data_IF_399450480453
#
_entry.id   IF_399450480453
#
_cell.length_a   1.000
_cell.length_b   1.000
_cell.length_c   1.000
_cell.angle_alpha   90.00
_cell.angle_beta   90.00
_cell.angle_gamma   90.00
#
_symmetry.space_group_name_H-M   'P 1'
#
loop_
_entity.id
_entity.type
_entity.pdbx_description
1 polymer ?
#
# COMPACT_ATOMS: atom_id res chain seq x y z
N UNK A 1 11.91 -9.16 1.26
CA UNK A 1 12.42 -7.60 1.05
C UNK A 1 11.32 -7.34 -0.06
N UNK A 2 11.17 -7.93 -0.45
CA UNK A 2 9.80 -7.59 -1.48
C UNK A 2 8.68 -7.03 -0.93
N UNK A 3 7.78 -7.37 0.08
CA UNK A 3 6.99 -6.80 0.35
C UNK A 3 6.90 -5.27 0.94
N UNK A 4 8.10 -5.05 1.96
CA UNK A 4 8.78 -3.95 2.52
C UNK A 4 8.73 -2.69 1.22
N UNK A 5 9.33 -3.03 0.24
CA UNK A 5 9.35 -2.55 -0.89
C UNK A 5 7.54 -1.94 -1.80
N UNK A 6 7.33 -3.22 -1.54
CA UNK A 6 5.53 -2.41 -2.05
C UNK A 6 4.76 -1.76 -1.35
N UNK A 7 5.35 -2.05 0.10
CA UNK A 7 4.40 -0.94 1.18
C UNK A 7 4.77 0.67 1.09
N UNK A 8 6.57 0.41 0.87
CA UNK A 8 6.80 1.73 0.39
C UNK A 8 6.58 2.86 -0.87
N UNK A 9 6.58 1.62 -1.64
CA UNK A 9 5.36 2.30 -3.16
C UNK A 9 3.88 2.59 -2.68
N UNK A 10 3.45 1.95 -2.28
CA UNK A 10 1.78 1.97 -2.29
C UNK A 10 2.04 3.66 -1.14
N UNK A 11 2.90 3.63 0.01
CA UNK A 11 3.02 4.93 0.72
C UNK A 11 3.25 6.15 -0.32
N UNK A 12 4.57 5.73 -1.26
CA UNK A 12 5.12 7.02 -2.23
C UNK A 12 3.85 7.48 -3.41
N UNK A 13 2.83 6.05 -3.31
CA UNK A 13 1.57 6.93 -4.57
C UNK A 13 0.48 7.31 -3.63
N UNK A 14 0.26 7.29 -2.58
CA UNK A 14 -0.57 7.60 -1.67
C UNK A 14 -0.41 8.94 -1.47
N UNK A 15 0.85 9.48 -0.58
CA UNK A 15 1.30 10.24 -0.35
C UNK A 15 1.59 11.58 -1.34
N UNK A 16 1.74 11.26 -2.47
CA UNK A 16 2.35 11.58 -3.88
C UNK A 16 0.65 12.00 -4.52
N UNK A 17 -0.27 10.97 -4.46
CA UNK A 17 -1.21 11.47 -4.79
C UNK A 17 -2.15 12.20 -4.11
N UNK A 18 -2.37 12.91 -2.38
CA UNK A 18 -2.76 13.68 -1.58
C UNK A 18 -2.41 14.71 -1.80
N UNK A 19 -1.09 14.37 -2.37
CA UNK A 19 -0.18 16.11 -2.30
C UNK A 19 -0.57 16.59 -3.28
N UNK A 20 -0.71 15.77 -4.69
CA UNK A 20 -1.17 15.90 -5.73
C UNK A 20 -3.04 17.27 -5.67
N UNK A 21 -3.25 16.05 -5.48
CA UNK A 21 -4.92 16.55 -4.89
C UNK A 21 -5.04 18.50 -4.44
N UNK A 22 -4.06 18.23 -2.82
CA UNK A 22 -4.10 19.54 -2.18
C UNK A 22 -3.48 20.53 -2.95
N UNK A 23 -2.83 20.54 -4.05
CA UNK A 23 -2.28 21.37 -4.79
C UNK A 23 -3.23 21.61 -6.13
N UNK A 24 -4.06 21.24 -5.96
CA UNK A 24 -5.08 21.25 -7.06
C UNK A 24 -4.54 21.02 -8.56
N UNK A 25 -3.28 20.43 -8.91
CA UNK A 25 -2.47 20.64 -9.28
C UNK A 25 -2.84 18.26 -10.28
N UNK A 26 -3.32 18.38 -11.48
CA UNK A 26 -3.62 17.04 -11.69
C UNK A 26 -5.16 16.80 -12.14
N UNK A 27 -6.16 17.46 -11.36
CA UNK A 27 -7.49 16.97 -11.08
C UNK A 27 -7.55 15.40 -11.30
N UNK A 28 -8.53 14.77 -12.17
CA UNK A 28 -8.72 13.45 -11.90
C UNK A 28 -7.61 12.04 -11.97
N UNK A 29 -6.09 12.98 -12.08
CA UNK A 29 -5.01 12.08 -11.72
C UNK A 29 -4.29 11.83 -10.41
N UNK A 30 -4.79 12.72 -9.77
CA UNK A 30 -4.43 12.59 -8.28
C UNK A 30 -5.59 11.68 -7.10
N UNK A 31 -6.60 11.64 -7.81
CA UNK A 31 -7.41 10.62 -7.43
C UNK A 31 -7.08 9.46 -8.08
N UNK A 32 -6.62 8.95 -9.25
CA UNK A 32 -5.80 7.65 -10.06
C UNK A 32 -5.06 7.19 -9.34
N UNK A 33 -4.15 8.40 -8.88
CA UNK A 33 -3.14 7.95 -7.98
C UNK A 33 -3.22 7.72 -6.65
N UNK A 34 -4.33 8.01 -5.98
CA UNK A 34 -4.65 7.62 -4.20
C UNK A 34 -5.00 6.26 -4.34
N UNK A 35 -5.53 6.69 -5.45
CA UNK A 35 -6.70 4.78 -5.68
C UNK A 35 -5.73 4.14 -5.91
N UNK A 36 -4.64 4.12 -6.69
CA UNK A 36 -3.27 2.70 -7.40
C UNK A 36 -2.70 2.68 -5.73
N UNK A 37 -2.12 3.83 -4.80
CA UNK A 37 -1.64 3.64 -3.60
C UNK A 37 -2.51 2.86 -2.84
N UNK A 38 -3.63 2.97 -2.32
CA UNK A 38 -4.90 2.31 -1.84
C UNK A 38 -4.65 0.78 -1.65
N UNK A 39 -4.91 0.65 -3.54
CA UNK A 39 -4.92 -0.44 -3.94
C UNK A 39 -4.09 -1.32 -3.58
N UNK A 40 -2.69 -0.90 -3.74
CA UNK A 40 -1.40 -1.69 -3.46
C UNK A 40 -1.45 -1.96 -1.76
N UNK A 41 -1.59 -1.26 -1.12
CA UNK A 41 -1.40 -1.32 0.26
C UNK A 41 -2.46 -1.91 0.41
N UNK A 42 -4.06 -2.24 0.20
CA UNK A 42 -4.95 -2.92 0.42
C UNK A 42 -4.48 -4.34 0.28
N UNK A 43 -3.92 -4.60 -0.70
CA UNK A 43 -3.22 -5.90 -1.10
C UNK A 43 -1.83 -6.77 -0.38
N UNK A 44 -0.87 -5.66 -0.08
CA UNK A 44 -0.37 -5.75 1.00
C UNK A 44 -0.23 -6.16 2.85
N UNK A 45 -1.47 -5.48 2.80
CA UNK A 45 -2.20 -5.50 4.19
C UNK A 45 -2.62 -6.92 4.43
N UNK A 46 -3.52 -7.38 2.98
CA UNK A 46 -3.92 -8.78 3.07
C UNK A 46 -2.97 -9.66 2.99
N UNK A 47 -2.37 -9.41 2.56
CA UNK A 47 -1.03 -10.43 2.39
C UNK A 47 -0.71 -10.29 3.71
N UNK A 48 -0.09 -9.16 4.36
CA UNK A 48 0.32 -9.30 5.77
C UNK A 48 -0.77 -10.29 7.04
N UNK A 49 -1.58 -10.16 6.78
CA UNK A 49 -3.07 -10.53 7.68
C UNK A 49 -2.69 -11.54 7.29
N UNK A 50 -2.84 -12.46 5.86
CA UNK A 50 -3.17 -13.70 5.68
C UNK A 50 -1.64 -14.35 6.07
N UNK A 51 -0.52 -14.10 5.95
CA UNK A 51 0.61 -14.65 6.69
C UNK A 51 0.33 -14.84 8.23
N UNK A 52 -0.54 -13.44 9.11
CA UNK A 52 -0.34 -13.57 10.07
C UNK A 52 -1.64 -14.45 10.40
N UNK A 53 -2.23 -14.88 10.03
CA UNK A 53 -3.59 -15.77 10.30
C UNK A 53 -3.56 -17.13 9.34
N UNK A 54 -2.24 -17.21 8.80
CA UNK A 54 -2.16 -18.29 8.76
C UNK A 54 -0.89 -19.17 9.79
N UNK A 55 -0.70 -18.86 10.71
CA UNK A 55 0.29 -18.63 11.40
C UNK A 55 1.78 -18.53 11.36
N UNK A 56 2.40 -18.02 12.63
CA UNK A 56 3.12 -18.49 13.73
C UNK A 56 2.74 -20.10 13.69
N UNK A 57 2.86 -20.61 12.32
CA UNK A 57 3.70 -21.89 12.55
C UNK A 57 5.05 -21.89 12.80
N UNK A 58 5.31 -21.39 14.17
CA UNK A 58 6.61 -21.91 14.74
C UNK A 58 6.29 -23.30 15.76
N UNK A 59 6.68 -24.55 15.07
CA UNK A 59 6.39 -25.51 15.89
C UNK A 59 8.34 -25.68 15.94
N UNK A 60 8.85 -24.96 17.18
CA UNK A 60 9.94 -25.22 17.62
C UNK A 60 10.40 -24.90 18.55
N UNK A 61 9.86 -25.58 19.62
CA UNK A 61 10.83 -26.89 20.33
C UNK A 61 11.59 -25.69 22.00
#
# INVERSE_FOLDING_TARGET
>A
MERGLWALVALVLGLGGWYLLLLGLGGWLGYLVVGVGVGIGCSVVGSLAHDALAGTNRPRL
#
